data_IF_408218261398
#
_entry.id   IF_408218261398
#
_cell.length_a   1.000
_cell.length_b   1.000
_cell.length_c   1.000
_cell.angle_alpha   90.00
_cell.angle_beta   90.00
_cell.angle_gamma   90.00
#
_symmetry.space_group_name_H-M   'P 1'
#
loop_
_entity.id
_entity.type
_entity.pdbx_description
1 polymer ?
#
# COMPACT_ATOMS: atom_id res chain seq x y z
N UNK A 1 -24.54 23.01 -17.47
CA UNK A 1 -22.95 22.84 -16.87
C UNK A 1 -23.66 21.35 -17.67
N UNK A 2 -22.32 21.56 -18.57
CA UNK A 2 -21.87 20.20 -19.86
C UNK A 2 -21.07 19.20 -18.80
N UNK A 3 -21.36 18.04 -18.48
CA UNK A 3 -20.68 17.24 -18.22
C UNK A 3 -19.93 16.33 -19.59
N UNK A 4 -18.48 16.61 -19.70
CA UNK A 4 -18.07 15.87 -20.62
C UNK A 4 -17.92 14.42 -20.53
N UNK A 5 -18.52 13.99 -21.41
CA UNK A 5 -18.54 11.90 -21.90
C UNK A 5 -17.37 11.59 -21.83
N UNK A 6 -16.41 12.48 -22.03
CA UNK A 6 -15.13 11.72 -22.05
C UNK A 6 -14.76 11.61 -20.24
N UNK A 7 -13.72 10.51 -20.04
CA UNK A 7 -13.27 9.97 -18.67
C UNK A 7 -12.20 11.81 -18.61
N UNK A 8 -11.60 11.90 -17.20
CA UNK A 8 -10.61 12.91 -17.36
C UNK A 8 -9.32 12.40 -18.02
N UNK A 9 -8.58 13.28 -17.94
CA UNK A 9 -7.09 12.76 -18.65
C UNK A 9 -6.30 11.89 -17.49
N UNK A 10 -6.67 12.36 -16.33
CA UNK A 10 -5.72 11.67 -15.16
C UNK A 10 -6.33 9.86 -15.03
N UNK A 11 -7.61 9.69 -15.53
CA UNK A 11 -8.64 8.43 -15.20
C UNK A 11 -8.20 7.63 -16.63
N UNK A 12 -7.82 8.20 -18.06
CA UNK A 12 -7.42 7.37 -18.83
C UNK A 12 -5.92 7.53 -18.76
N UNK A 13 -4.93 8.11 -17.98
CA UNK A 13 -3.48 7.59 -17.50
C UNK A 13 -3.35 6.18 -16.60
N UNK A 14 -4.63 6.45 -15.65
CA UNK A 14 -4.50 5.59 -14.73
C UNK A 14 -5.26 4.33 -15.49
N UNK A 15 -6.18 4.11 -16.22
CA UNK A 15 -6.69 2.90 -16.92
C UNK A 15 -5.41 2.51 -18.16
N UNK A 16 -4.50 3.18 -18.90
CA UNK A 16 -3.81 2.50 -20.10
C UNK A 16 -2.46 2.00 -19.04
N UNK A 17 -2.18 2.56 -17.71
CA UNK A 17 -0.95 2.25 -16.80
C UNK A 17 -1.37 0.99 -16.51
N UNK A 18 -2.63 0.82 -16.14
CA UNK A 18 -3.33 -0.43 -15.46
C UNK A 18 -3.18 -1.73 -16.45
N UNK A 19 -3.53 -1.41 -17.74
CA UNK A 19 -3.27 -2.38 -18.79
C UNK A 19 -1.95 -2.61 -18.72
N UNK A 20 -1.38 -1.87 -18.63
CA UNK A 20 0.69 -2.18 -19.16
C UNK A 20 1.48 -2.83 -17.81
N UNK A 21 1.15 -2.90 -16.65
CA UNK A 21 1.64 -3.37 -15.58
C UNK A 21 1.36 -4.52 -15.69
N UNK A 22 2.11 -5.69 -15.51
CA UNK A 22 2.10 -6.55 -14.47
C UNK A 22 1.20 -6.88 -13.32
N UNK A 23 0.71 -8.15 -13.45
CA UNK A 23 -0.66 -8.36 -12.60
C UNK A 23 0.17 -8.62 -10.88
N UNK A 24 -0.32 -9.15 -10.08
CA UNK A 24 0.28 -9.39 -8.89
C UNK A 24 0.64 -11.39 -8.90
N UNK A 25 1.43 -11.59 -7.94
CA UNK A 25 1.84 -13.15 -8.51
C UNK A 25 0.90 -13.88 -7.60
N UNK A 26 0.70 -15.01 -8.90
CA UNK A 26 -0.39 -15.93 -8.00
C UNK A 26 -0.66 -16.25 -6.78
N UNK A 27 0.59 -16.69 -6.20
CA UNK A 27 0.51 -17.44 -5.02
C UNK A 27 0.29 -16.46 -4.51
N UNK A 28 0.57 -14.83 -4.27
CA UNK A 28 0.56 -13.79 -3.21
C UNK A 28 -1.49 -13.34 -3.00
N UNK A 29 -1.86 -13.47 -4.41
CA UNK A 29 -3.21 -13.28 -4.85
C UNK A 29 -3.93 -14.36 -4.04
N UNK A 30 -3.26 -15.44 -4.02
CA UNK A 30 -3.91 -16.75 -3.37
C UNK A 30 -4.13 -16.83 -1.83
N UNK A 31 -2.97 -16.15 -1.61
CA UNK A 31 -2.97 -15.83 0.03
C UNK A 31 -3.99 -15.14 0.42
N UNK A 32 -4.10 -13.86 -0.22
CA UNK A 32 -4.91 -12.74 0.00
C UNK A 32 -6.45 -13.82 0.36
N UNK A 33 -6.90 -14.47 -0.97
CA UNK A 33 -7.87 -14.97 -0.76
C UNK A 33 -8.30 -16.33 0.54
N UNK A 34 -6.96 -16.84 0.78
CA UNK A 34 -7.14 -17.54 2.10
C UNK A 34 -6.99 -16.88 3.32
N UNK A 35 -6.65 -15.63 3.00
CA UNK A 35 -6.31 -14.92 4.31
C UNK A 35 -8.08 -14.14 4.60
N UNK A 36 -9.23 -14.37 3.18
CA UNK A 36 -10.36 -14.15 3.52
C UNK A 36 -10.49 -12.24 2.91
N UNK A 37 -9.19 -11.77 2.36
CA UNK A 37 -8.84 -10.49 1.66
C UNK A 37 -10.27 -9.72 1.11
N UNK A 38 -10.36 -8.91 1.24
CA UNK A 38 -11.48 -8.25 0.30
C UNK A 38 -11.28 -7.08 -0.06
N UNK A 39 -11.44 -6.11 -1.11
CA UNK A 39 -11.43 -4.69 -1.74
C UNK A 39 -9.67 -4.94 -1.77
N UNK A 40 -9.50 -5.36 -2.93
CA UNK A 40 -7.77 -5.44 -2.91
C UNK A 40 -7.75 -4.09 -4.43
N UNK A 41 -6.76 -3.74 -4.42
CA UNK A 41 -6.29 -2.24 -4.56
C UNK A 41 -5.17 -2.06 -4.77
N UNK A 42 -4.32 -1.98 -6.18
CA UNK A 42 -3.30 -1.47 -6.44
C UNK A 42 -3.04 0.33 -5.97
N UNK A 43 -1.96 0.32 -4.95
CA UNK A 43 -1.56 1.42 -4.33
C UNK A 43 -1.14 2.55 -5.15
N UNK A 44 0.64 1.36 -5.38
CA UNK A 44 1.53 2.35 -6.10
C UNK A 44 2.12 0.99 -7.10
N UNK A 45 2.81 1.57 -8.32
CA UNK A 45 4.63 1.08 -8.89
C UNK A 45 5.61 2.21 -8.01
N UNK A 46 6.40 1.61 -7.86
CA UNK A 46 7.74 2.71 -7.02
C UNK A 46 8.56 1.76 -7.29
N UNK A 47 9.81 2.40 -7.71
CA UNK A 47 11.29 2.21 -7.93
C UNK A 47 11.74 2.62 -6.24
N UNK A 48 12.39 1.61 -5.62
CA UNK A 48 12.81 1.82 -4.40
C UNK A 48 14.05 2.82 -4.51
N UNK A 49 14.14 4.52 -3.68
CA UNK A 49 14.69 5.26 -4.28
C UNK A 49 16.10 5.44 -2.49
N UNK A 50 16.87 6.27 -2.70
CA UNK A 50 17.78 6.68 -1.04
C UNK A 50 17.33 6.62 0.13
N UNK A 51 16.18 7.82 0.02
CA UNK A 51 14.85 8.44 1.03
C UNK A 51 14.12 6.68 1.80
N UNK A 52 13.67 5.84 0.64
CA UNK A 52 12.78 4.76 1.01
C UNK A 52 14.13 3.77 1.82
N UNK A 53 15.08 3.65 1.71
CA UNK A 53 16.62 2.99 1.77
C UNK A 53 16.97 2.89 3.18
N UNK A 54 16.95 4.39 3.98
CA UNK A 54 17.74 5.53 4.58
C UNK A 54 17.31 4.08 6.03
N UNK A 55 18.44 3.83 6.48
CA UNK A 55 18.46 3.12 7.43
C UNK A 55 18.02 4.07 9.10
N UNK A 56 18.35 5.66 8.91
CA UNK A 56 18.20 6.38 10.25
C UNK A 56 16.36 6.64 9.77
N UNK A 57 15.96 6.54 8.78
CA UNK A 57 14.85 7.17 8.74
C UNK A 57 13.87 5.92 8.83
N UNK A 58 14.07 4.69 8.13
CA UNK A 58 13.29 3.21 8.33
C UNK A 58 11.65 3.80 8.07
N UNK A 59 11.39 4.40 6.56
CA UNK A 59 9.91 4.42 6.10
C UNK A 59 10.43 4.22 4.58
N UNK A 60 9.18 3.72 4.00
CA UNK A 60 8.68 3.61 2.78
C UNK A 60 8.00 5.10 2.50
N UNK A 61 7.78 5.68 1.57
CA UNK A 61 7.22 6.84 1.09
C UNK A 61 5.98 6.86 -0.01
N UNK A 62 4.91 6.71 0.48
CA UNK A 62 3.85 7.06 -0.37
C UNK A 62 3.15 8.31 -0.94
N UNK A 63 3.86 8.76 -1.85
CA UNK A 63 3.55 10.17 -2.51
C UNK A 63 2.09 10.06 -2.95
N UNK A 64 1.31 10.71 -2.22
CA UNK A 64 -0.51 10.98 -2.86
C UNK A 64 -1.27 10.91 -4.18
N UNK A 65 -0.26 12.11 -4.31
CA UNK A 65 -0.31 12.48 -5.88
C UNK A 65 -0.27 11.30 -7.16
N UNK A 66 0.81 10.14 -6.39
CA UNK A 66 1.26 9.11 -7.02
C UNK A 66 -0.06 7.86 -6.89
N UNK A 67 -0.06 7.76 -6.03
CA UNK A 67 -1.35 7.12 -5.76
C UNK A 67 -2.37 6.44 -6.87
N UNK A 68 -2.65 5.29 -7.55
CA UNK A 68 -3.90 4.62 -8.48
C UNK A 68 -4.77 4.48 -7.95
N UNK A 69 -5.13 4.24 -6.35
CA UNK A 69 -6.58 3.51 -6.25
C UNK A 69 -6.21 4.24 -4.40
N UNK A 70 -7.86 4.89 -3.84
CA UNK A 70 -7.84 5.13 -2.84
C UNK A 70 -7.79 4.60 -1.73
N UNK A 71 -7.44 4.01 -0.49
CA UNK A 71 -7.70 2.87 0.02
C UNK A 71 -7.51 3.23 1.29
N UNK A 72 -7.88 4.16 1.96
CA UNK A 72 -8.30 4.89 2.55
C UNK A 72 -9.64 4.96 2.96
N UNK A 73 -9.87 5.41 4.44
CA UNK A 73 -12.00 5.36 4.71
C UNK A 73 -11.76 6.97 5.45
N UNK A 74 -12.85 7.92 5.38
CA UNK A 74 -12.68 8.63 5.63
C UNK A 74 -12.38 9.47 7.71
N UNK A 75 -12.69 8.33 8.49
CA UNK A 75 -12.46 7.93 9.41
C UNK A 75 -11.16 7.74 9.55
N UNK A 76 -10.44 6.74 8.75
CA UNK A 76 -8.79 6.85 8.75
C UNK A 76 -8.03 7.98 8.54
N UNK A 77 -8.39 8.77 7.52
CA UNK A 77 -8.06 10.24 6.69
C UNK A 77 -8.02 11.06 8.07
N UNK A 78 -9.19 11.06 8.89
CA UNK A 78 -9.24 12.07 9.76
C UNK A 78 -8.21 11.45 11.09
N UNK A 79 -8.19 10.46 11.06
CA UNK A 79 -7.12 9.85 11.94
C UNK A 79 -5.75 10.07 11.42
N UNK A 80 -5.29 10.49 10.49
CA UNK A 80 -4.13 9.89 9.77
C UNK A 80 -3.75 11.56 9.67
N UNK A 81 -4.81 13.12 9.92
CA UNK A 81 -4.44 14.03 9.58
C UNK A 81 -4.39 14.80 10.72
N UNK A 82 -4.71 14.20 12.10
CA UNK A 82 -3.89 14.56 13.38
C UNK A 82 -2.63 14.08 13.14
N UNK A 83 -2.07 15.37 14.20
CA UNK A 83 -0.48 15.46 14.24
C UNK A 83 0.34 14.55 14.94
N UNK A 84 -0.30 13.99 15.67
CA UNK A 84 0.18 12.27 16.36
C UNK A 84 -0.60 10.74 15.34
N UNK A 85 -1.14 11.35 14.72
CA UNK A 85 -2.20 10.06 13.51
C UNK A 85 -1.17 8.88 13.02
N UNK A 86 -1.57 7.96 13.65
CA UNK A 86 -1.07 6.85 12.96
C UNK A 86 -2.26 5.79 13.03
N UNK A 87 -1.79 4.62 11.80
CA UNK A 87 -3.28 3.25 12.22
C UNK A 87 -1.84 2.18 12.02
N UNK A 88 -1.87 1.37 12.63
CA UNK A 88 -1.50 -0.22 12.74
C UNK A 88 -2.01 -1.09 11.39
N UNK A 89 -1.31 -1.46 10.48
CA UNK A 89 -1.29 -1.91 9.39
C UNK A 89 -0.62 -3.19 9.56
N UNK A 90 -0.70 -4.12 8.28
CA UNK A 90 0.36 -5.45 7.89
C UNK A 90 0.82 -5.25 6.83
N UNK A 91 1.95 -5.89 6.50
CA UNK A 91 2.37 -6.42 5.21
C UNK A 91 2.44 -7.62 4.99
N UNK A 92 2.07 -8.07 4.25
CA UNK A 92 2.59 -9.42 3.55
C UNK A 92 3.41 -9.28 2.51
N UNK A 93 4.44 -9.85 2.32
CA UNK A 93 5.33 -10.32 1.87
C UNK A 93 5.37 -11.44 0.33
N UNK A 94 6.34 -11.43 -0.54
CA UNK A 94 6.23 -12.47 -1.09
C UNK A 94 6.54 -13.87 -0.83
N UNK A 95 7.26 -13.45 0.29
CA UNK A 95 7.12 -15.32 1.36
C UNK A 95 6.54 -15.51 1.93
N UNK A 96 4.72 -14.82 1.86
CA UNK A 96 3.92 -15.20 2.57
C UNK A 96 3.82 -14.72 4.01
N UNK A 97 4.45 -14.05 4.46
CA UNK A 97 4.35 -13.52 5.95
C UNK A 97 4.08 -12.26 5.96
N UNK A 98 3.32 -11.92 7.52
CA UNK A 98 2.75 -10.74 7.84
C UNK A 98 3.19 -10.23 8.76
N UNK A 99 3.90 -8.96 8.34
CA UNK A 99 4.98 -8.34 9.18
C UNK A 99 4.04 -6.80 9.54
N UNK A 100 3.65 -6.43 10.77
CA UNK A 100 3.13 -5.09 11.37
C UNK A 100 4.01 -4.07 11.13
N UNK A 101 3.53 -2.83 10.58
CA UNK A 101 3.30 -1.30 10.59
C UNK A 101 2.34 -0.68 10.93
N UNK A 102 3.37 0.56 10.53
CA UNK A 102 2.33 1.52 11.56
C UNK A 102 2.38 2.61 9.81
N UNK A 103 1.28 2.85 9.56
CA UNK A 103 0.76 3.71 8.06
C UNK A 103 0.67 5.23 9.07
N UNK A 104 1.22 6.56 8.80
CA UNK A 104 1.03 7.80 9.04
C UNK A 104 1.08 8.92 7.68
N UNK A 105 0.68 10.25 7.89
CA UNK A 105 0.76 11.17 6.70
C UNK A 105 1.51 11.86 7.49
N UNK A 106 2.44 12.05 6.27
CA UNK A 106 3.38 13.35 6.68
C UNK A 106 4.07 13.97 5.00
N UNK A 107 4.75 14.70 4.98
CA UNK A 107 5.55 15.40 4.03
C UNK A 107 6.70 14.80 3.49
N UNK A 108 7.13 14.47 2.42
CA UNK A 108 8.55 14.30 2.22
C UNK A 108 8.73 15.51 1.05
N UNK A 109 9.95 16.59 1.21
CA UNK A 109 9.84 17.86 0.79
C UNK A 109 8.64 18.54 0.39
N UNK A 110 7.89 18.60 -0.84
CA UNK A 110 7.13 19.24 -1.07
C UNK A 110 5.51 18.50 -1.06
N UNK A 111 5.24 17.89 -0.69
CA UNK A 111 4.35 16.65 -1.44
C UNK A 111 3.80 16.00 -0.19
N UNK A 112 2.63 15.71 -0.02
CA UNK A 112 2.07 14.97 1.13
C UNK A 112 2.34 13.55 0.78
N UNK A 113 2.54 12.92 1.42
CA UNK A 113 2.62 11.16 1.44
C UNK A 113 2.20 10.28 2.43
N UNK A 114 1.85 9.68 2.63
CA UNK A 114 1.51 8.53 3.42
C UNK A 114 3.06 7.92 3.56
N UNK A 115 3.32 7.13 5.05
CA UNK A 115 4.57 6.68 5.60
C UNK A 115 4.44 5.50 6.05
N UNK A 116 4.82 4.36 5.31
CA UNK A 116 4.67 2.93 6.07
C UNK A 116 6.44 3.12 7.25
N UNK A 117 5.89 2.63 8.23
CA UNK A 117 7.31 3.18 9.37
C UNK A 117 7.25 1.67 10.38
N UNK A 118 8.33 2.29 11.21
CA UNK A 118 8.03 0.94 12.42
C UNK A 118 9.04 0.32 12.47
N UNK A 119 8.45 -0.48 11.48
CA UNK A 119 9.57 -2.15 10.90
C UNK A 119 10.00 -2.62 9.82
N UNK A 120 9.78 -1.15 9.00
CA UNK A 120 10.33 -1.19 7.52
C UNK A 120 11.97 -1.50 7.04
N UNK A 121 12.85 -1.17 7.85
CA UNK A 121 14.24 -1.82 7.99
C UNK A 121 14.34 -2.81 7.83
N UNK A 122 13.40 -3.75 9.08
CA UNK A 122 13.70 -5.13 9.15
C UNK A 122 12.57 -6.07 7.89
N UNK A 123 11.88 -5.48 7.49
CA UNK A 123 10.93 -5.85 6.68
C UNK A 123 12.30 -5.98 5.02
N UNK A 124 12.64 -4.72 5.00
CA UNK A 124 13.42 -4.57 3.83
C UNK A 124 15.14 -5.57 4.14
N UNK A 125 15.52 -5.44 5.32
CA UNK A 125 16.18 -7.09 5.48
C UNK A 125 16.01 -8.34 4.40
N UNK A 126 14.97 -8.61 5.32
CA UNK A 126 14.11 -9.83 5.80
C UNK A 126 13.63 -10.13 3.94
N UNK A 127 13.52 -9.32 3.22
CA UNK A 127 13.41 -9.28 1.95
C UNK A 127 14.53 -8.83 1.03
N UNK A 128 15.39 -8.99 1.49
CA UNK A 128 16.55 -8.71 0.37
C UNK A 128 16.25 -7.13 -0.91
N UNK A 129 15.60 -6.47 -0.36
CA UNK A 129 15.18 -5.11 -1.07
C UNK A 129 16.61 -4.37 -0.96
N UNK A 130 16.60 -3.79 -2.44
CA UNK A 130 17.84 -2.84 -2.74
C UNK A 130 17.27 -1.86 -3.40
N UNK A 131 17.90 -0.19 -3.10
CA UNK A 131 17.85 0.67 -3.88
C UNK A 131 17.90 0.66 -5.95
N UNK A 132 16.69 0.80 -6.22
CA UNK A 132 16.64 0.69 -7.51
C UNK A 132 15.75 -0.69 -7.86
N UNK A 133 15.08 -1.15 -6.60
CA UNK A 133 13.99 -2.55 -7.30
C UNK A 133 12.96 -1.66 -7.13
N UNK A 134 12.07 -2.18 -8.62
CA UNK A 134 10.77 -2.10 -8.94
C UNK A 134 9.80 -3.10 -8.12
N UNK A 135 9.12 -2.10 -6.84
CA UNK A 135 8.05 -2.55 -6.40
C UNK A 135 6.49 -2.55 -6.76
N UNK A 136 5.62 -3.59 -6.46
CA UNK A 136 4.05 -2.68 -6.27
C UNK A 136 3.79 -3.45 -4.88
N UNK A 137 2.47 -2.00 -4.66
CA UNK A 137 1.93 -2.03 -3.12
C UNK A 137 0.65 -2.05 -3.72
N UNK A 138 0.21 -3.52 -2.98
CA UNK A 138 -1.40 -3.39 -2.75
C UNK A 138 -2.32 -3.23 -2.06
N UNK A 139 -3.21 -2.72 -1.69
CA UNK A 139 -4.17 -2.82 -0.60
C UNK A 139 -4.81 -4.09 -0.16
N UNK A 140 -5.54 -4.47 0.60
CA UNK A 140 -6.78 -5.23 1.18
C UNK A 140 -7.32 -4.88 2.39
N UNK A 141 -8.35 -5.29 2.65
CA UNK A 141 -9.18 -5.06 3.95
C UNK A 141 -9.33 -6.68 4.52
N UNK A 142 -9.16 -6.63 5.73
CA UNK A 142 -9.83 -8.15 6.33
C UNK A 142 -10.77 -7.61 7.39
N UNK A 143 -11.64 -8.31 7.28
CA UNK A 143 -12.71 -7.89 8.32
C UNK A 143 -12.42 -8.74 9.72
N UNK A 144 -12.33 -7.64 10.74
CA UNK A 144 -11.71 -7.89 11.94
C UNK A 144 -13.20 -8.15 13.14
N UNK A 145 -14.21 -7.47 12.61
CA UNK A 145 -15.26 -7.64 13.66
C UNK A 145 -16.66 -7.37 13.03
N UNK A 146 -17.85 -8.65 12.61
CA UNK A 146 -18.70 -8.07 12.40
C UNK A 146 -20.08 -7.98 13.04
N UNK A 147 -20.47 -7.04 13.60
CA UNK A 147 -21.26 -6.61 14.97
C UNK A 147 -22.86 -6.59 14.70
N UNK A 148 -23.33 -7.53 13.74
CA UNK A 148 -24.98 -7.23 12.79
C UNK A 148 -25.84 -6.90 14.15
N UNK A 149 -25.90 -6.76 15.01
CA UNK A 149 -27.12 -6.25 15.98
C UNK A 149 -26.68 -4.73 16.15
N UNK A 150 -25.48 -4.52 16.71
CA UNK A 150 -25.15 -3.19 16.68
C UNK A 150 -24.56 -2.39 15.51
N UNK A 151 -24.84 -2.48 14.30
CA UNK A 151 -23.96 -2.83 12.92
C UNK A 151 -22.66 -1.97 12.85
N UNK A 152 -21.56 -2.51 13.80
CA UNK A 152 -20.30 -2.48 13.78
C UNK A 152 -19.68 -3.30 12.72
N UNK A 153 -19.31 -3.14 11.84
CA UNK A 153 -18.41 -3.69 10.74
C UNK A 153 -16.80 -2.73 10.85
N UNK A 154 -16.21 -3.67 11.34
CA UNK A 154 -14.76 -2.76 11.54
C UNK A 154 -13.84 -4.39 10.42
N UNK A 155 -13.25 -3.43 9.84
CA UNK A 155 -11.49 -3.90 9.07
C UNK A 155 -10.38 -3.54 9.47
N UNK A 156 -9.49 -4.52 9.14
CA UNK A 156 -7.87 -3.97 9.49
C UNK A 156 -7.63 -3.47 8.12
N UNK A 157 -6.74 -2.52 7.24
CA UNK A 157 -5.82 -2.81 6.61
C UNK A 157 -4.64 -3.43 6.29
N UNK A 158 -4.51 -3.74 5.41
CA UNK A 158 -3.49 -4.96 4.76
C UNK A 158 -2.77 -4.32 4.01
N UNK A 159 -1.38 -4.49 3.27
CA UNK A 159 -0.91 -4.33 1.90
C UNK A 159 -0.03 -5.95 1.66
N UNK A 160 0.24 -5.74 0.88
CA UNK A 160 0.56 -7.04 -0.27
C UNK A 160 1.84 -6.22 -0.88
N UNK A 161 2.83 -6.62 -0.76
CA UNK A 161 4.17 -6.15 -1.22
C UNK A 161 4.94 -7.04 -2.20
N UNK A 162 5.11 -7.14 -3.29
CA UNK A 162 6.04 -7.59 -4.48
C UNK A 162 6.77 -6.98 -5.63
N UNK A 163 8.08 -7.68 -5.49
CA UNK A 163 8.93 -6.76 -6.22
C UNK A 163 8.76 -7.41 -8.17
N UNK A 164 9.15 -6.61 -8.77
CA UNK A 164 8.87 -7.13 -10.32
C UNK A 164 10.21 -7.39 -10.72
N UNK A 165 11.19 -7.01 -10.23
CA UNK A 165 12.91 -7.26 -11.36
C UNK A 165 13.63 -8.59 -10.79
N UNK A 166 12.87 -9.49 -10.50
CA UNK A 166 12.94 -10.94 -10.23
C UNK A 166 13.64 -11.28 -8.32
N UNK A 167 13.38 -12.10 -8.08
CA UNK A 167 13.35 -13.05 -6.80
C UNK A 167 15.07 -12.95 -6.29
N UNK A 168 15.23 -12.50 -5.61
CA UNK A 168 16.47 -12.73 -4.36
C UNK A 168 16.11 -14.39 -4.02
N UNK A 169 15.85 -14.90 -4.62
CA UNK A 169 16.37 -16.57 -3.70
C UNK A 169 17.30 -16.67 -2.74
N UNK A 170 17.71 -16.36 -1.51
CA UNK A 170 18.43 -16.95 -0.31
C UNK A 170 18.13 -18.07 -0.26
#
# INVERSE_FOLDING_TARGET
MSVSPYPSRSKWRNAFFLITTPDMPTRMRKQIEEMQGYNLQLVIHKKLIETDMNEKDGRLFLIIKKILFHFITPDEEKLLNDANGFMEVKILDEGQRVSPMFLTKGKIQEHDAYCLTTHWNSFVAKNCLKIGHLIQLWSFRRVRLVDIENEIFTSDLYFALNTMDGRCFL
#
